data_IF_752032212798
#
_entry.id   IF_752032212798
#
_cell.length_a   1.000
_cell.length_b   1.000
_cell.length_c   1.000
_cell.angle_alpha   90.00
_cell.angle_beta   90.00
_cell.angle_gamma   90.00
#
_symmetry.space_group_name_H-M   'P 1'
#
loop_
_entity.id
_entity.type
_entity.pdbx_description
1 polymer ?
#
# COMPACT_ATOMS: atom_id res chain seq x y z
N UNK A 1 20.29 -20.40 -6.70
CA UNK A 1 18.80 -19.40 -5.65
C UNK A 1 18.79 -18.19 -5.20
N UNK A 2 19.51 -17.00 -5.22
CA UNK A 2 18.97 -15.65 -4.94
C UNK A 2 18.89 -15.26 -6.20
N UNK A 3 19.68 -15.37 -7.60
CA UNK A 3 19.59 -14.99 -8.96
C UNK A 3 18.08 -15.37 -9.57
N UNK A 4 17.55 -16.00 -9.26
CA UNK A 4 16.27 -16.82 -9.46
C UNK A 4 15.25 -16.59 -9.13
N UNK A 5 15.35 -16.26 -7.60
CA UNK A 5 14.66 -15.66 -6.63
C UNK A 5 14.32 -14.05 -6.67
N UNK A 6 15.10 -13.39 -6.94
CA UNK A 6 15.45 -12.05 -7.41
C UNK A 6 14.88 -11.59 -8.67
N UNK A 7 15.06 -12.65 -9.51
CA UNK A 7 14.90 -12.09 -11.23
C UNK A 7 12.90 -12.44 -11.26
N UNK A 8 12.77 -13.37 -10.46
CA UNK A 8 11.51 -13.97 -10.68
C UNK A 8 10.71 -12.58 -10.03
N UNK A 9 11.24 -13.04 -8.55
CA UNK A 9 10.31 -11.67 -7.97
C UNK A 9 10.31 -10.28 -8.52
N UNK A 10 11.39 -9.79 -8.41
CA UNK A 10 11.59 -8.51 -8.64
C UNK A 10 11.34 -8.20 -10.12
N UNK A 11 11.85 -8.87 -10.72
CA UNK A 11 11.81 -8.59 -12.60
C UNK A 11 10.60 -8.78 -13.08
N UNK A 12 9.63 -9.62 -12.30
CA UNK A 12 8.72 -10.00 -13.26
C UNK A 12 7.62 -9.26 -12.63
N UNK A 13 7.88 -9.23 -10.58
CA UNK A 13 6.67 -8.51 -10.59
C UNK A 13 6.78 -6.33 -10.55
N UNK A 14 8.17 -6.09 -10.92
CA UNK A 14 8.17 -4.78 -11.27
C UNK A 14 7.11 -4.90 -12.46
N UNK A 15 7.69 -5.32 -13.52
CA UNK A 15 7.41 -5.20 -14.87
C UNK A 15 5.55 -5.85 -15.10
N UNK A 16 4.89 -5.95 -14.33
CA UNK A 16 3.58 -6.36 -13.93
C UNK A 16 3.17 -5.11 -13.40
N UNK A 17 3.86 -4.87 -12.54
CA UNK A 17 3.06 -3.22 -11.72
C UNK A 17 3.47 -2.34 -13.00
N UNK A 18 4.71 -2.04 -13.36
CA UNK A 18 4.33 -0.76 -14.26
C UNK A 18 3.50 -1.21 -15.64
N UNK A 19 3.40 -2.55 -15.92
CA UNK A 19 1.81 -2.51 -16.84
C UNK A 19 0.67 -2.39 -16.28
N UNK A 20 0.67 -2.98 -14.79
CA UNK A 20 -0.92 -2.32 -14.34
C UNK A 20 -1.12 -0.82 -14.21
N UNK A 21 0.35 0.38 -13.62
CA UNK A 21 0.44 1.35 -13.84
C UNK A 21 0.11 2.19 -15.60
N UNK A 22 0.35 0.83 -16.38
CA UNK A 22 -0.03 1.96 -17.58
C UNK A 22 -1.16 1.68 -18.17
N UNK A 23 -1.89 0.78 -17.90
CA UNK A 23 -3.23 0.37 -18.55
C UNK A 23 -4.12 0.71 -17.36
N UNK A 24 -3.89 0.69 -16.22
CA UNK A 24 -4.93 1.30 -15.28
C UNK A 24 -5.08 2.89 -15.16
N UNK A 25 -6.09 2.83 -14.23
CA UNK A 25 -6.80 4.34 -13.99
C UNK A 25 -5.56 5.16 -12.75
N UNK A 26 -5.19 6.18 -13.26
CA UNK A 26 -4.02 6.55 -12.26
C UNK A 26 -4.39 6.71 -11.40
N UNK A 27 -5.19 6.97 -10.53
CA UNK A 27 -6.03 7.35 -9.46
C UNK A 27 -6.02 5.43 -8.49
N UNK A 28 -6.90 4.53 -9.21
CA UNK A 28 -6.73 3.39 -8.49
C UNK A 28 -5.31 2.87 -8.58
N UNK A 29 -4.62 2.94 -9.67
CA UNK A 29 -3.05 2.32 -9.39
C UNK A 29 -2.04 2.57 -8.14
N UNK A 30 -2.05 4.22 -8.27
CA UNK A 30 -2.09 4.63 -7.01
C UNK A 30 -1.93 3.93 -5.57
N UNK A 31 -3.41 3.95 -5.75
CA UNK A 31 -4.30 3.32 -4.05
C UNK A 31 -3.75 2.10 -4.45
N UNK A 32 -3.49 1.27 -5.26
CA UNK A 32 -2.62 -0.17 -4.59
C UNK A 32 -1.69 -0.19 -4.79
N UNK A 33 -0.59 0.50 -5.68
CA UNK A 33 1.16 0.94 -5.16
C UNK A 33 0.76 1.45 -3.25
N UNK A 34 0.04 1.97 -3.03
CA UNK A 34 0.02 2.40 -1.34
C UNK A 34 -0.28 1.44 -0.82
N UNK A 35 -1.31 0.47 -1.15
CA UNK A 35 -1.91 -0.46 -0.29
C UNK A 35 -0.68 -1.44 -0.15
N UNK A 36 0.60 -1.55 -1.37
CA UNK A 36 1.44 -2.95 -1.53
C UNK A 36 2.17 -2.64 0.11
N UNK A 37 2.39 -1.88 0.58
CA UNK A 37 3.30 -2.14 2.08
C UNK A 37 2.37 -1.89 3.13
N UNK A 38 1.05 -1.67 3.01
CA UNK A 38 0.27 -2.27 4.16
C UNK A 38 -0.17 -3.95 4.12
N UNK A 39 0.16 -4.47 2.52
CA UNK A 39 -0.48 -6.44 2.80
C UNK A 39 1.32 -6.89 3.06
N UNK A 40 2.31 -6.02 2.79
CA UNK A 40 3.88 -6.34 2.85
C UNK A 40 3.87 -6.52 4.44
N UNK A 41 3.14 -5.58 5.35
CA UNK A 41 3.38 -5.22 6.80
C UNK A 41 2.09 -6.62 7.26
N UNK A 42 1.28 -6.79 6.91
CA UNK A 42 0.51 -7.35 7.34
C UNK A 42 0.84 -9.30 7.16
N UNK A 43 1.27 -9.24 5.54
CA UNK A 43 1.87 -10.79 5.45
C UNK A 43 3.11 -10.97 6.29
N UNK A 44 3.80 -10.29 6.24
CA UNK A 44 4.95 -10.42 7.54
C UNK A 44 4.79 -10.46 8.40
N UNK A 45 3.62 -9.88 9.39
CA UNK A 45 3.16 -10.17 10.60
C UNK A 45 2.24 -11.91 10.65
N UNK A 46 1.81 -11.82 10.00
CA UNK A 46 1.15 -13.20 9.74
C UNK A 46 1.95 -14.16 9.56
N UNK A 47 3.40 -14.06 8.71
CA UNK A 47 4.07 -15.27 8.43
C UNK A 47 5.43 -15.43 9.18
N UNK A 48 6.10 -14.02 9.73
CA UNK A 48 6.89 -13.68 10.79
C UNK A 48 6.78 -14.28 12.23
N UNK A 49 5.54 -14.20 12.35
CA UNK A 49 4.50 -14.09 13.77
C UNK A 49 5.37 -12.79 14.42
N UNK A 50 5.89 -11.78 13.89
CA UNK A 50 6.71 -10.93 14.50
C UNK A 50 5.52 -10.44 15.68
N UNK A 51 6.56 -10.38 17.08
CA UNK A 51 5.19 -9.46 18.24
C UNK A 51 5.27 -7.95 17.58
N UNK A 52 4.50 -7.52 16.93
CA UNK A 52 3.76 -6.25 16.09
C UNK A 52 3.77 -5.23 17.38
N UNK A 53 4.53 -4.21 17.47
CA UNK A 53 4.73 -3.39 18.56
C UNK A 53 3.48 -2.44 18.12
N UNK A 54 2.96 -1.82 19.79
CA UNK A 54 1.95 -0.96 19.55
C UNK A 54 1.78 0.11 18.13
N UNK A 55 3.03 0.48 18.22
CA UNK A 55 3.11 1.48 16.96
C UNK A 55 3.05 0.66 15.52
N UNK A 56 3.67 -0.36 15.27
CA UNK A 56 2.75 -1.27 14.03
C UNK A 56 1.41 -1.23 14.34
N UNK A 57 0.75 -1.58 15.05
CA UNK A 57 -0.73 -2.07 15.41
C UNK A 57 -1.53 -0.76 15.05
N UNK A 58 -0.90 0.94 15.90
CA UNK A 58 -1.74 1.98 15.02
C UNK A 58 -1.25 2.19 13.84
N UNK A 59 -0.29 2.36 13.29
CA UNK A 59 0.61 2.55 11.90
C UNK A 59 -0.83 1.57 10.95
N UNK A 60 -1.19 0.62 11.07
CA UNK A 60 -1.94 -0.65 10.57
C UNK A 60 -3.15 -0.21 10.47
N UNK A 61 -3.95 0.35 11.42
CA UNK A 61 -5.16 1.12 11.89
C UNK A 61 -5.22 2.38 10.82
N UNK A 62 -4.21 3.05 11.08
CA UNK A 62 -3.90 4.67 9.95
C UNK A 62 -4.32 4.37 8.62
N UNK A 63 -3.28 3.41 8.40
CA UNK A 63 -3.49 2.93 6.73
C UNK A 63 -4.64 2.16 6.28
N UNK A 64 -5.54 1.78 7.32
CA UNK A 64 -6.44 0.98 6.99
C UNK A 64 -7.28 1.87 6.91
N UNK A 65 -7.96 2.97 7.77
CA UNK A 65 -8.41 3.98 7.71
C UNK A 65 -8.33 5.27 6.80
N UNK A 66 -6.97 5.34 6.02
CA UNK A 66 -6.58 5.97 4.86
C UNK A 66 -6.95 5.33 3.96
N UNK A 67 -6.86 4.15 3.74
CA UNK A 67 -7.26 3.25 2.68
C UNK A 67 -9.10 3.63 2.32
N UNK A 68 -9.88 3.24 3.22
CA UNK A 68 -11.31 3.60 3.25
C UNK A 68 -11.15 4.69 2.90
N UNK A 69 -10.71 5.83 3.30
CA UNK A 69 -11.10 7.09 3.01
C UNK A 69 -10.75 7.14 1.46
N UNK A 70 -9.60 6.66 1.50
CA UNK A 70 -9.35 6.73 -0.15
C UNK A 70 -9.82 6.46 -1.44
N UNK A 71 -11.01 5.01 -0.98
CA UNK A 71 -11.73 4.39 -1.95
C UNK A 71 -13.12 5.38 -1.57
N UNK A 72 -13.61 5.93 -0.97
CA UNK A 72 -14.56 6.66 -0.95
C UNK A 72 -14.55 7.49 -2.64
N UNK A 73 -14.79 7.87 -3.67
CA UNK A 73 -14.71 8.58 -4.79
C UNK A 73 -15.48 10.39 -4.37
N UNK A 74 -14.10 10.72 -4.33
CA UNK A 74 -13.67 12.14 -4.79
C UNK A 74 -14.69 13.27 -4.19
N UNK A 75 -16.05 12.59 -3.29
CA UNK A 75 -16.36 13.96 -2.68
C UNK A 75 -15.68 14.40 -1.11
N UNK A 76 -14.63 13.44 -1.19
CA UNK A 76 -13.98 13.87 0.39
C UNK A 76 -13.14 14.55 0.33
N UNK A 77 -12.17 14.27 -0.47
CA UNK A 77 -10.90 14.71 -0.28
C UNK A 77 -10.47 16.15 -0.07
N UNK A 78 -11.70 16.96 -0.41
CA UNK A 78 -10.98 18.46 0.02
C UNK A 78 -11.48 18.54 1.33
N UNK A 79 -11.64 17.39 1.86
CA UNK A 79 -11.74 18.27 4.17
C UNK A 79 -10.21 18.08 4.76
N UNK A 80 -9.61 17.22 4.19
CA UNK A 80 -8.65 16.48 4.68
C UNK A 80 -6.90 17.30 3.95
N UNK A 81 -7.23 18.14 3.18
CA UNK A 81 -6.07 19.27 2.62
C UNK A 81 -6.08 20.14 3.56
N UNK A 82 -7.55 20.68 4.67
CA UNK A 82 -7.58 21.85 5.66
C UNK A 82 -7.09 21.79 6.61
N UNK A 83 -6.43 20.98 6.77
CA UNK A 83 -6.24 20.22 8.11
C UNK A 83 -4.12 20.88 8.48
N UNK A 84 -3.18 20.90 7.16
CA UNK A 84 -1.62 20.93 7.61
C UNK A 84 -1.54 22.58 7.06
N UNK A 85 -2.14 23.20 7.79
CA UNK A 85 -1.96 24.68 7.86
C UNK A 85 -1.80 25.23 9.44
N UNK A 86 -1.27 24.86 10.44
CA UNK A 86 -1.31 25.79 11.60
C UNK A 86 0.12 24.93 11.87
#
# INVERSE_FOLDING_TARGET
YLLYVGVVSSGVGYTLQIIAQKDGDPTVVSLILSLESFFAVVSGAIFLHERMSLREYFGCALMLTAVILSQLPEKSAKAVESGKEE
#
